data_IF_988180375977
#
_entry.id   IF_988180375977
#
_cell.length_a   1.000
_cell.length_b   1.000
_cell.length_c   1.000
_cell.angle_alpha   90.00
_cell.angle_beta   90.00
_cell.angle_gamma   90.00
#
_symmetry.space_group_name_H-M   'P 1'
#
loop_
_entity.id
_entity.type
_entity.pdbx_description
1 polymer ?
#
# COMPACT_ATOMS: atom_id res chain seq x y z
N UNK A 1 13.58 16.48 0.34
CA UNK A 1 13.10 15.71 -0.72
C UNK A 1 12.63 14.61 -0.37
N UNK A 2 11.91 13.66 -1.32
CA UNK A 2 10.57 12.79 -0.57
C UNK A 2 11.87 11.71 0.00
N UNK A 3 13.10 11.42 0.12
CA UNK A 3 13.73 10.82 0.67
C UNK A 3 13.47 11.08 2.02
N UNK A 4 13.92 12.30 2.37
CA UNK A 4 13.91 12.95 3.44
C UNK A 4 12.55 12.95 4.16
N UNK A 5 11.66 12.56 4.04
CA UNK A 5 10.10 12.50 4.17
C UNK A 5 10.14 10.81 4.71
N UNK A 6 10.78 10.02 4.53
CA UNK A 6 10.15 8.65 4.55
C UNK A 6 11.47 8.31 5.61
N UNK A 7 10.19 7.48 6.74
CA UNK A 7 11.36 6.57 7.82
C UNK A 7 12.30 5.80 7.06
N UNK A 8 12.05 4.99 6.55
CA UNK A 8 12.85 4.20 5.34
C UNK A 8 12.64 4.08 3.87
N UNK A 9 13.03 3.26 3.30
CA UNK A 9 13.05 3.16 2.09
C UNK A 9 13.30 1.32 1.57
N UNK A 10 12.11 0.47 1.06
CA UNK A 10 12.06 -0.77 0.81
C UNK A 10 11.84 -0.83 -0.60
N UNK A 11 13.03 -1.47 -1.33
CA UNK A 11 12.64 -1.81 -3.32
C UNK A 11 12.89 -3.02 -3.26
N UNK A 12 12.42 -3.59 -4.39
CA UNK A 12 12.10 -5.08 -4.94
C UNK A 12 13.20 -5.45 -4.78
N UNK A 13 14.75 -5.09 -4.24
CA UNK A 13 15.60 -6.21 -4.16
C UNK A 13 15.86 -5.92 -2.37
N UNK A 14 14.93 -5.32 -1.78
CA UNK A 14 15.65 -5.65 -0.09
C UNK A 14 15.06 -6.60 0.80
N UNK A 15 14.20 -7.41 0.03
CA UNK A 15 13.59 -8.36 0.47
C UNK A 15 14.05 -9.67 -0.64
N UNK A 16 14.13 -10.76 -0.11
CA UNK A 16 13.72 -12.10 -0.92
C UNK A 16 12.96 -12.33 -1.92
N UNK A 17 11.50 -12.00 -1.04
CA UNK A 17 10.50 -12.25 -2.44
C UNK A 17 9.71 -10.44 -2.35
N UNK A 18 9.31 -10.65 -3.70
CA UNK A 18 8.35 -9.80 -3.97
C UNK A 18 6.79 -9.55 -3.59
N UNK A 19 5.94 -8.35 -3.82
CA UNK A 19 4.84 -8.65 -4.32
C UNK A 19 3.93 -9.15 -5.22
N UNK A 20 3.37 -10.45 -5.07
CA UNK A 20 2.38 -9.80 -4.14
C UNK A 20 2.84 -10.50 -2.57
N UNK A 21 4.08 -10.99 -2.41
CA UNK A 21 4.18 -11.93 -0.75
C UNK A 21 4.26 -10.15 0.18
N UNK A 22 4.08 -10.67 1.16
CA UNK A 22 3.60 -9.22 2.17
C UNK A 22 4.91 -9.07 2.74
N UNK A 23 6.31 -9.76 2.34
CA UNK A 23 7.61 -9.61 3.03
C UNK A 23 7.94 -8.07 3.20
N UNK A 24 7.90 -7.66 2.05
CA UNK A 24 8.27 -6.07 1.87
C UNK A 24 7.74 -5.22 2.83
N UNK A 25 6.14 -5.36 3.20
CA UNK A 25 5.57 -4.79 3.91
C UNK A 25 5.67 -4.61 5.05
N UNK A 26 5.85 -5.90 5.53
CA UNK A 26 6.34 -6.79 6.77
C UNK A 26 7.78 -5.61 7.62
N UNK A 27 8.99 -6.14 6.03
CA UNK A 27 10.09 -5.41 6.58
C UNK A 27 10.00 -4.15 6.59
N UNK A 28 8.86 -3.12 5.84
CA UNK A 28 8.95 -1.46 6.51
C UNK A 28 8.46 -1.38 7.84
N UNK A 29 7.65 -2.29 8.33
CA UNK A 29 6.79 -1.92 9.77
C UNK A 29 8.15 -2.67 11.13
N UNK A 30 9.10 -3.87 10.68
CA UNK A 30 9.92 -3.62 11.49
C UNK A 30 11.16 -2.53 11.67
N UNK A 31 11.20 -2.29 10.36
CA UNK A 31 12.52 -0.66 10.41
C UNK A 31 11.56 0.57 10.87
N UNK A 32 10.31 0.60 10.78
CA UNK A 32 9.91 1.27 11.10
C UNK A 32 9.00 1.54 12.81
N UNK A 33 9.09 0.60 13.50
CA UNK A 33 8.57 0.03 14.16
C UNK A 33 7.37 0.19 14.65
N UNK A 34 6.50 0.19 13.50
CA UNK A 34 4.95 0.14 13.33
C UNK A 34 4.08 -1.48 13.03
N UNK A 35 2.95 -1.31 13.90
CA UNK A 35 2.23 -2.75 13.89
C UNK A 35 1.25 -2.38 12.03
N UNK A 36 1.48 -4.21 11.74
CA UNK A 36 0.49 -3.93 10.43
C UNK A 36 -1.00 -3.50 10.36
N UNK A 37 -1.22 -3.90 11.66
CA UNK A 37 -3.22 -4.01 11.77
C UNK A 37 -3.41 -1.89 12.03
N UNK A 38 -2.39 -1.99 12.26
CA UNK A 38 -2.52 0.11 12.10
C UNK A 38 -1.92 0.92 10.93
N UNK A 39 -1.56 -0.02 9.93
CA UNK A 39 -0.68 0.47 8.85
C UNK A 39 -1.80 0.47 7.69
N UNK A 40 -1.64 1.44 6.61
CA UNK A 40 -2.46 1.45 5.41
C UNK A 40 -1.25 1.13 4.02
N UNK A 41 -1.65 0.33 3.53
CA UNK A 41 -1.04 0.34 2.21
C UNK A 41 -1.72 0.70 0.87
N UNK A 42 -1.10 1.48 0.41
CA UNK A 42 -1.79 2.40 -1.05
C UNK A 42 -0.72 1.77 -2.22
N UNK A 43 -1.17 1.59 -2.93
CA UNK A 43 -1.18 0.98 -4.70
C UNK A 43 -1.84 0.79 -5.54
N UNK A 44 -1.45 1.28 -7.25
CA UNK A 44 -2.26 0.88 -7.93
C UNK A 44 -2.07 0.03 -8.97
N UNK A 45 -1.90 -1.42 -7.94
CA UNK A 45 -1.46 -2.67 -8.88
C UNK A 45 -2.24 -3.61 -8.14
N UNK A 46 -2.56 -4.72 -8.45
CA UNK A 46 -3.45 -5.94 -7.88
C UNK A 46 -2.60 -6.47 -7.32
N UNK A 47 -1.67 -6.52 -7.14
CA UNK A 47 -0.51 -7.11 -6.15
C UNK A 47 0.03 -6.63 -5.17
N UNK A 48 -0.19 -4.93 -5.43
CA UNK A 48 -0.49 -3.89 -4.11
C UNK A 48 -1.42 -4.64 -2.82
N UNK A 49 -2.58 -4.39 -3.36
CA UNK A 49 -3.74 -4.91 -2.74
C UNK A 49 -3.05 -6.50 -1.90
N UNK A 50 -3.28 -7.50 -2.81
CA UNK A 50 -2.84 -8.47 -2.19
C UNK A 50 -1.43 -8.53 -0.83
N UNK A 51 -0.73 -7.92 -1.63
CA UNK A 51 0.29 -7.46 -0.43
C UNK A 51 0.27 -7.08 0.78
N UNK A 52 -0.35 -6.07 0.80
CA UNK A 52 -1.02 -5.42 2.02
C UNK A 52 -1.99 -6.17 2.76
N UNK A 53 -3.02 -6.77 2.25
CA UNK A 53 -4.05 -7.67 2.96
C UNK A 53 -2.91 -9.02 3.53
N UNK A 54 -2.28 -9.29 2.72
CA UNK A 54 -1.56 -10.80 3.48
C UNK A 54 -0.81 -9.98 4.20
N UNK A 55 -0.10 -9.10 4.40
CA UNK A 55 0.90 -8.05 5.61
C UNK A 55 -0.48 -7.76 7.07
N UNK A 56 -1.75 -8.01 6.65
CA UNK A 56 -2.91 -7.45 7.70
C UNK A 56 -3.14 -6.25 8.13
N UNK A 57 -2.77 -5.50 6.78
CA UNK A 57 -2.60 -4.11 6.73
C UNK A 57 -3.83 -3.58 6.14
N UNK A 58 -4.92 -2.53 6.12
CA UNK A 58 -5.61 -1.86 5.43
C UNK A 58 -5.03 -1.37 3.74
N UNK A 59 -6.27 -1.58 2.96
CA UNK A 59 -5.76 -1.03 1.97
C UNK A 59 -6.32 -0.10 0.87
N UNK A 60 -5.70 0.49 -0.19
CA UNK A 60 -6.34 1.51 -0.76
C UNK A 60 -5.50 1.44 -2.24
N UNK A 61 -6.67 1.17 -2.89
CA UNK A 61 -6.27 1.55 -4.48
C UNK A 61 -6.13 3.19 -4.60
N UNK A 62 -4.68 3.36 -5.57
CA UNK A 62 -4.62 4.63 -5.76
C UNK A 62 -5.02 4.35 -7.38
N UNK A 63 -6.12 4.97 -7.79
CA UNK A 63 -7.21 5.41 -9.37
C UNK A 63 -6.12 6.00 -9.91
N UNK A 64 -4.91 6.59 -9.74
CA UNK A 64 -4.32 7.33 -10.23
C UNK A 64 -2.57 6.51 -10.45
N UNK A 65 -2.09 6.37 -11.87
CA UNK A 65 -0.87 6.11 -11.82
C UNK A 65 -1.08 5.00 -13.09
N UNK A 66 -0.46 3.74 -13.08
CA UNK A 66 -0.20 2.46 -14.36
C UNK A 66 -1.73 1.60 -14.08
N UNK A 67 -2.66 2.20 -13.63
CA UNK A 67 -3.90 1.38 -13.94
C UNK A 67 -3.93 1.18 -15.27
N UNK A 68 -4.03 0.39 -16.08
CA UNK A 68 -4.52 -0.17 -17.66
C UNK A 68 -6.01 0.01 -17.90
N UNK A 69 -6.65 0.18 -19.02
CA UNK A 69 -8.16 -0.11 -19.26
C UNK A 69 -8.81 -1.22 -19.30
N UNK A 70 -8.13 -2.11 -19.02
CA UNK A 70 -8.38 -3.65 -19.03
C UNK A 70 -7.95 -4.17 -17.38
N UNK A 71 -7.64 -3.12 -16.35
CA UNK A 71 -7.32 -3.83 -14.88
C UNK A 71 -9.04 -3.18 -14.42
N UNK A 72 -9.06 -3.78 -13.55
CA UNK A 72 -10.82 -3.71 -13.13
C UNK A 72 -10.68 -3.65 -11.40
N UNK A 73 -9.80 -2.51 -10.93
CA UNK A 73 -9.68 -2.13 -9.55
C UNK A 73 -10.65 -2.36 -8.36
N UNK A 74 -11.61 -2.45 -8.67
CA UNK A 74 -13.27 -2.62 -8.23
C UNK A 74 -12.93 -4.18 -7.69
N UNK A 75 -12.21 -4.87 -8.21
CA UNK A 75 -12.13 -6.54 -8.15
C UNK A 75 -10.72 -6.86 -7.17
N UNK A 76 -9.85 -6.32 -6.95
CA UNK A 76 -8.94 -6.54 -6.28
C UNK A 76 -8.91 -6.65 -4.48
N UNK A 77 -10.56 -6.08 -4.13
CA UNK A 77 -10.60 -6.37 -2.71
C UNK A 77 -10.03 -5.26 -1.86
N UNK A 78 -9.77 -4.35 -2.18
CA UNK A 78 -8.70 -3.25 -1.32
C UNK A 78 -9.91 -3.08 -0.40
N UNK A 79 -9.55 -2.19 0.97
CA UNK A 79 -10.66 -1.58 2.11
C UNK A 79 -11.06 -0.14 1.02
N UNK A 80 -10.37 0.62 0.49
CA UNK A 80 -10.37 1.99 -0.33
C UNK A 80 -9.91 1.88 -1.79
N UNK A 81 -10.67 3.27 -2.09
CA UNK A 81 -10.07 3.86 -3.61
C UNK A 81 -10.36 5.48 -3.44
N UNK A 82 -8.98 5.79 -4.18
CA UNK A 82 -8.79 7.37 -4.28
C UNK A 82 -8.63 7.46 -5.43
N UNK A 83 -8.83 8.62 -6.04
CA UNK A 83 -8.62 9.62 -7.36
C UNK A 83 -7.29 10.47 -7.28
N UNK A 84 -6.90 10.62 -6.21
CA UNK A 84 -6.14 11.69 -5.88
C UNK A 84 -5.47 10.95 -4.61
N UNK A 85 -4.27 11.72 -3.91
CA UNK A 85 -3.35 12.46 -2.81
C UNK A 85 -4.12 12.58 -1.92
N UNK A 86 -4.54 13.85 -2.56
CA UNK A 86 -4.90 14.18 -1.50
C UNK A 86 -6.20 13.84 -0.35
N UNK A 87 -6.85 12.83 -1.51
CA UNK A 87 -8.17 11.85 -0.75
C UNK A 87 -7.53 11.15 -0.03
N UNK A 88 -6.53 11.04 0.31
CA UNK A 88 -6.15 9.65 1.43
C UNK A 88 -6.26 10.36 3.01
N UNK A 89 -6.11 11.83 2.89
CA UNK A 89 -6.48 12.11 4.06
C UNK A 89 -8.06 12.57 4.94
N UNK A 90 -8.89 12.56 3.71
CA UNK A 90 -10.30 12.17 4.00
C UNK A 90 -10.18 10.70 4.66
N UNK A 91 -9.85 9.94 3.94
CA UNK A 91 -9.93 8.76 3.75
C UNK A 91 -9.63 8.17 5.13
N UNK A 92 -8.09 8.41 5.32
CA UNK A 92 -7.63 8.01 7.38
C UNK A 92 -8.44 8.39 8.07
N UNK A 93 -8.84 9.52 8.13
CA UNK A 93 -9.84 10.38 8.94
C UNK A 93 -11.48 9.75 9.27
N UNK A 94 -11.79 8.97 8.10
CA UNK A 94 -12.94 8.31 8.32
C UNK A 94 -12.81 6.71 8.63
N UNK A 95 -11.67 6.34 8.57
CA UNK A 95 -11.38 5.14 8.93
C UNK A 95 -10.75 4.56 9.84
N UNK A 96 -10.06 6.36 10.27
CA UNK A 96 -9.39 5.72 11.91
C UNK A 96 -10.14 4.98 13.24
#
# INVERSE_FOLDING_TARGET
>A
SLDTRAACIVSGDSTEQRKPHPEPMLHACKLTNSEPARCVYVGDAQRDIEAGRAAGMKTVVASFGYIADTDAPETWGADGQIDSPAQLLDWIHDNA
#
